data_IF_165268156710
#
_entry.id   IF_165268156710
#
_cell.length_a   1.000
_cell.length_b   1.000
_cell.length_c   1.000
_cell.angle_alpha   90.00
_cell.angle_beta   90.00
_cell.angle_gamma   90.00
#
_symmetry.space_group_name_H-M   'P 1'
#
loop_
_entity.id
_entity.type
_entity.pdbx_description
1 polymer ?
#
# COMPACT_ATOMS: atom_id res chain seq x y z
N UNK A 1 -77.30 -3.47 -3.55
CA UNK A 1 -76.93 -4.23 -2.41
C UNK A 1 -75.71 -5.92 -3.34
N UNK A 2 -74.80 -5.63 -2.48
CA UNK A 2 -73.87 -6.84 -2.78
C UNK A 2 -71.88 -6.25 -4.34
N UNK A 3 -71.19 -6.30 -3.19
CA UNK A 3 -69.94 -6.19 -2.95
C UNK A 3 -68.92 -7.15 -3.82
N UNK A 4 -68.33 -7.23 -4.75
CA UNK A 4 -66.80 -7.42 -5.23
C UNK A 4 -65.69 -6.87 -5.71
N UNK A 5 -65.04 -5.81 -5.52
CA UNK A 5 -63.27 -6.20 -4.70
C UNK A 5 -62.81 -6.33 -6.06
N UNK A 6 -61.86 -6.11 -6.35
CA UNK A 6 -60.14 -5.96 -6.37
C UNK A 6 -59.57 -5.18 -6.74
N UNK A 7 -58.16 -5.05 -5.63
CA UNK A 7 -57.45 -3.55 -5.51
C UNK A 7 -56.23 -4.92 -5.98
N UNK A 8 -55.60 -3.84 -6.88
CA UNK A 8 -54.13 -5.06 -7.06
C UNK A 8 -53.46 -3.61 -6.59
N UNK A 9 -53.09 -3.94 -5.54
CA UNK A 9 -51.54 -3.84 -4.40
C UNK A 9 -50.17 -4.08 -5.44
N UNK A 10 -49.35 -2.98 -5.79
CA UNK A 10 -47.98 -3.47 -6.37
C UNK A 10 -46.95 -3.67 -4.88
N UNK A 11 -46.58 -4.77 -5.15
CA UNK A 11 -45.19 -5.58 -4.16
C UNK A 11 -44.42 -4.16 -4.07
N UNK A 12 -44.72 -4.35 -2.31
CA UNK A 12 -43.09 -3.61 -2.23
C UNK A 12 -42.03 -4.54 -2.42
N UNK A 13 -40.92 -4.02 -3.52
CA UNK A 13 -39.74 -4.47 -3.82
C UNK A 13 -38.60 -3.72 -2.80
N UNK A 14 -38.73 -4.65 -1.40
CA UNK A 14 -37.15 -4.75 -0.89
C UNK A 14 -35.87 -4.11 -1.30
N UNK A 15 -35.72 -2.77 -0.98
CA UNK A 15 -34.65 -2.43 -1.26
C UNK A 15 -34.02 -2.57 -0.22
N UNK A 16 -33.13 -3.94 -0.67
CA UNK A 16 -32.12 -3.93 0.84
C UNK A 16 -31.22 -3.10 1.18
N UNK A 17 -30.57 -2.47 1.73
CA UNK A 17 -30.01 -1.33 2.50
C UNK A 17 -28.84 -1.28 1.75
N UNK A 18 -28.51 -0.97 0.68
CA UNK A 18 -27.20 -0.71 0.65
C UNK A 18 -25.94 -0.38 1.01
N UNK A 19 -25.50 -1.32 1.83
CA UNK A 19 -24.54 -1.04 2.80
C UNK A 19 -23.64 0.19 2.28
N UNK A 20 -23.77 1.44 2.24
CA UNK A 20 -22.89 2.57 1.97
C UNK A 20 -21.07 2.16 2.23
N UNK A 21 -20.21 1.46 1.60
CA UNK A 21 -18.44 1.56 1.68
C UNK A 21 -17.81 2.78 2.66
N UNK A 22 -17.25 2.07 3.71
CA UNK A 22 -16.79 3.39 4.71
C UNK A 22 -15.77 3.53 3.96
N UNK A 23 -14.91 5.15 3.81
CA UNK A 23 -14.42 5.72 2.94
C UNK A 23 -13.19 5.96 4.14
N UNK A 24 -11.95 5.21 3.38
CA UNK A 24 -10.64 4.75 3.75
C UNK A 24 -9.27 6.50 3.31
N UNK A 25 -9.19 7.44 4.03
CA UNK A 25 -8.57 7.89 2.81
C UNK A 25 -6.88 8.27 3.01
N UNK A 26 -6.28 7.98 1.70
CA UNK A 26 -5.22 7.71 1.98
C UNK A 26 -4.19 8.99 1.93
N UNK A 27 -3.38 9.19 2.51
CA UNK A 27 -1.76 10.34 2.75
C UNK A 27 -0.66 10.04 2.14
N UNK A 28 -1.47 9.53 0.36
CA UNK A 28 -0.02 9.74 -0.43
C UNK A 28 0.13 10.24 -1.41
N UNK A 29 0.59 11.06 -2.41
CA UNK A 29 0.53 11.50 -3.79
C UNK A 29 0.87 10.56 -4.74
N UNK A 30 1.69 9.36 -4.25
CA UNK A 30 1.99 8.53 -5.28
C UNK A 30 0.92 8.29 -6.27
N UNK A 31 0.67 7.79 -7.40
CA UNK A 31 -0.71 7.57 -8.29
C UNK A 31 -0.30 5.60 -7.76
N UNK A 32 0.87 5.36 -8.12
CA UNK A 32 0.89 3.25 -7.95
C UNK A 32 0.55 3.40 -6.66
N UNK A 33 0.22 4.17 -5.71
CA UNK A 33 0.37 3.62 -4.30
C UNK A 33 -1.11 3.49 -4.01
N UNK A 34 -2.20 4.45 -4.58
CA UNK A 34 -3.41 4.80 -4.94
C UNK A 34 -3.92 3.58 -5.53
N UNK A 35 -3.53 3.18 -6.70
CA UNK A 35 -4.03 2.26 -7.76
C UNK A 35 -4.11 1.24 -6.62
N UNK A 36 -2.55 0.53 -6.40
CA UNK A 36 -2.81 -0.52 -5.71
C UNK A 36 -2.99 -0.70 -4.58
N UNK A 37 -4.08 0.02 -3.51
CA UNK A 37 -4.93 0.20 -2.23
C UNK A 37 -6.43 0.48 -3.20
N UNK A 38 -7.01 0.75 -4.16
CA UNK A 38 -7.82 1.16 -4.60
C UNK A 38 -8.15 -0.62 -5.02
N UNK A 39 -7.22 -1.09 -5.76
CA UNK A 39 -7.14 -2.66 -5.87
C UNK A 39 -7.69 -3.70 -4.89
N UNK A 40 -6.55 -3.44 -4.05
CA UNK A 40 -7.02 -4.30 -2.49
C UNK A 40 -8.19 -3.91 -1.71
N UNK A 41 -8.51 -2.81 -2.14
CA UNK A 41 -9.75 -2.53 -1.32
C UNK A 41 -11.29 -3.57 -2.24
N UNK A 42 -10.27 -3.57 -3.60
CA UNK A 42 -11.92 -3.99 -4.31
C UNK A 42 -12.84 -5.59 -3.61
N UNK A 43 -14.07 -5.26 -3.61
CA UNK A 43 -14.78 -6.06 -2.58
C UNK A 43 -14.93 -6.27 -1.11
N UNK A 44 -13.60 -5.54 -0.51
CA UNK A 44 -13.83 -5.34 1.02
C UNK A 44 -14.85 -4.75 1.65
N UNK A 45 -15.94 -3.73 0.91
CA UNK A 45 -16.79 -2.82 1.44
C UNK A 45 -16.07 -1.83 1.78
N UNK A 46 -14.68 -1.55 1.84
CA UNK A 46 -14.04 -0.41 1.75
C UNK A 46 -14.02 0.47 0.38
N UNK A 47 -14.05 2.13 0.15
CA UNK A 47 -13.24 2.62 -0.40
C UNK A 47 -11.68 3.37 -0.65
N UNK A 48 -11.33 3.78 -1.36
CA UNK A 48 -9.68 4.43 -0.89
C UNK A 48 -9.83 5.28 -1.99
N UNK A 49 -9.73 7.12 -1.13
CA UNK A 49 -9.56 7.81 -1.67
C UNK A 49 -8.73 8.53 -1.30
N UNK A 50 -7.73 9.17 -2.04
CA UNK A 50 -6.29 10.35 -1.26
C UNK A 50 -7.10 11.42 -0.06
N UNK A 51 -6.61 11.92 0.29
CA UNK A 51 -7.04 13.00 1.55
C UNK A 51 -6.94 14.08 0.60
N UNK A 52 -8.48 14.86 0.61
CA UNK A 52 -9.57 15.94 0.17
C UNK A 52 -8.32 16.63 0.18
N UNK A 53 -8.07 17.34 -1.10
CA UNK A 53 -7.32 19.12 -1.05
C UNK A 53 -5.97 19.03 -0.53
N UNK A 54 -5.34 17.37 -0.26
CA UNK A 54 -3.84 16.89 0.29
C UNK A 54 -2.20 17.66 -0.59
N UNK A 55 -2.47 18.42 -1.81
CA UNK A 55 -1.84 19.23 -2.57
C UNK A 55 -1.71 20.67 -1.92
N UNK A 56 -2.79 21.16 -1.44
CA UNK A 56 -3.08 22.05 -0.67
C UNK A 56 -2.50 22.08 0.97
N UNK A 57 -2.46 20.98 1.43
CA UNK A 57 -1.75 21.15 3.20
C UNK A 57 -0.34 20.90 3.25
N UNK A 58 0.48 21.33 4.28
CA UNK A 58 1.76 21.25 4.68
C UNK A 58 2.03 20.03 4.14
N UNK A 59 2.84 20.12 3.44
CA UNK A 59 3.80 18.42 3.16
C UNK A 59 4.73 17.88 4.55
N UNK A 60 4.47 16.81 5.03
CA UNK A 60 5.29 16.13 6.17
C UNK A 60 6.61 16.02 5.59
N UNK A 61 7.47 16.24 6.73
CA UNK A 61 9.32 15.96 6.11
C UNK A 61 9.08 14.24 6.93
N UNK A 62 9.52 13.72 6.11
CA UNK A 62 9.72 12.06 6.04
C UNK A 62 11.48 12.18 6.60
N UNK A 63 11.50 12.39 7.71
CA UNK A 63 13.01 12.50 8.46
C UNK A 63 13.01 11.51 9.63
N UNK A 64 11.93 10.35 9.53
CA UNK A 64 12.09 9.03 10.28
C UNK A 64 13.12 8.56 9.97
N UNK A 65 13.39 7.57 11.26
CA UNK A 65 14.59 6.39 11.19
C UNK A 65 14.17 5.11 11.11
N UNK A 66 12.61 4.89 10.40
CA UNK A 66 11.89 3.86 10.46
C UNK A 66 11.01 4.09 9.57
N UNK A 67 10.10 2.87 8.93
CA UNK A 67 8.74 3.02 8.01
C UNK A 67 7.59 3.17 8.65
N UNK A 68 8.16 2.80 9.89
CA UNK A 68 6.90 3.38 11.15
C UNK A 68 6.74 4.75 11.64
N UNK A 69 7.72 5.45 11.88
CA UNK A 69 8.00 6.86 12.11
C UNK A 69 7.91 7.61 11.32
N UNK A 70 8.32 7.10 9.76
CA UNK A 70 7.63 8.16 9.07
C UNK A 70 6.35 7.96 8.67
N UNK A 71 5.44 6.39 8.29
CA UNK A 71 4.32 6.57 8.00
C UNK A 71 2.93 6.99 9.23
N UNK A 72 3.67 6.93 10.61
CA UNK A 72 3.01 7.47 11.86
C UNK A 72 2.73 9.13 11.84
N UNK A 73 3.68 9.35 11.63
CA UNK A 73 3.72 11.40 11.36
C UNK A 73 2.91 11.31 9.92
N UNK A 74 3.14 10.89 8.93
CA UNK A 74 2.29 11.55 7.70
C UNK A 74 0.64 11.12 8.34
N UNK A 75 -0.06 9.47 8.88
CA UNK A 75 -1.22 9.72 9.32
C UNK A 75 -1.63 10.23 10.31
N UNK A 76 -1.01 10.96 11.48
CA UNK A 76 -0.86 11.57 12.34
C UNK A 76 -1.71 13.32 11.72
N UNK A 77 -0.40 13.59 10.80
CA UNK A 77 -0.88 15.24 10.68
C UNK A 77 -1.85 15.06 9.23
N UNK A 78 -2.27 14.10 8.27
CA UNK A 78 -3.11 14.69 7.66
C UNK A 78 -4.87 13.80 8.02
N UNK A 79 -5.27 13.08 9.15
CA UNK A 79 -6.34 13.01 10.18
C UNK A 79 -6.35 13.92 10.81
N UNK A 80 -5.55 15.27 10.99
CA UNK A 80 -6.21 16.41 11.58
C UNK A 80 -6.54 17.41 10.88
N UNK A 81 -6.83 16.82 9.46
CA UNK A 81 -7.46 17.89 8.13
C UNK A 81 -8.62 17.67 8.19
N UNK A 82 -9.05 16.55 8.20
CA UNK A 82 -10.56 15.74 7.89
C UNK A 82 -10.81 15.27 8.69
N UNK A 83 -12.24 14.95 9.31
CA UNK A 83 -13.01 14.26 9.78
C UNK A 83 -13.30 13.09 8.59
N UNK A 84 -12.00 12.00 9.32
CA UNK A 84 -12.42 10.53 8.76
C UNK A 84 -11.69 9.71 8.89
N UNK A 85 -11.30 8.47 8.61
CA UNK A 85 -10.23 7.61 8.60
C UNK A 85 -9.55 7.82 7.87
N UNK A 86 -8.03 8.30 7.71
CA UNK A 86 -7.03 8.73 7.38
C UNK A 86 -6.15 7.24 7.86
N UNK A 87 -5.38 6.35 6.55
CA UNK A 87 -4.21 5.72 6.57
C UNK A 87 -2.69 6.56 5.80
N UNK A 88 -2.19 6.30 6.55
CA UNK A 88 -0.74 6.54 5.79
C UNK A 88 0.32 5.47 5.42
N UNK A 89 0.74 5.13 4.14
CA UNK A 89 1.59 4.48 3.64
C UNK A 89 3.07 5.00 3.85
N UNK A 90 4.27 4.04 4.53
CA UNK A 90 5.51 3.97 3.93
C UNK A 90 5.87 2.84 3.79
N UNK A 91 6.99 2.34 2.78
CA UNK A 91 7.25 1.05 1.89
C UNK A 91 8.45 1.74 0.98
N UNK A 92 9.30 0.27 1.60
CA UNK A 92 10.41 0.10 0.37
C UNK A 92 11.02 -1.20 0.24
N UNK A 93 12.33 -1.44 -0.69
CA UNK A 93 13.09 -2.65 -0.46
C UNK A 93 14.15 -2.59 0.21
N UNK A 94 14.40 -3.63 0.80
CA UNK A 94 16.06 -4.25 1.25
C UNK A 94 16.52 -5.05 0.83
N UNK A 95 17.85 -4.88 1.13
CA UNK A 95 18.42 -5.74 -0.55
C UNK A 95 19.71 -6.51 0.74
N UNK A 96 19.64 -8.01 0.71
CA UNK A 96 20.72 -8.27 1.98
C UNK A 96 21.69 -7.99 1.64
N UNK A 97 22.81 -8.37 0.29
CA UNK A 97 24.03 -7.82 0.03
C UNK A 97 24.30 -6.48 0.15
N UNK A 98 23.15 -5.73 0.47
CA UNK A 98 23.55 -3.98 0.80
C UNK A 98 23.17 -3.61 2.30
N UNK A 99 23.36 -4.81 2.92
CA UNK A 99 23.11 -4.38 4.28
C UNK A 99 21.52 -3.63 4.40
N UNK A 100 20.32 -4.19 3.92
CA UNK A 100 19.72 -3.72 4.17
C UNK A 100 18.74 -1.96 2.83
N UNK A 101 19.69 -1.67 2.21
CA UNK A 101 19.85 -0.80 1.79
C UNK A 101 18.74 -1.45 0.28
N UNK A 102 17.83 -0.05 -0.12
CA UNK A 102 17.83 1.00 -0.12
C UNK A 102 16.81 1.15 1.54
N UNK A 103 16.34 0.35 1.98
CA UNK A 103 15.45 0.41 2.91
C UNK A 103 14.37 1.76 2.71
N UNK A 104 14.73 3.02 3.92
CA UNK A 104 13.32 3.82 3.90
C UNK A 104 13.74 4.84 3.05
N UNK A 105 15.17 4.94 2.29
CA UNK A 105 15.83 5.63 0.68
C UNK A 105 15.03 5.15 -0.09
N UNK A 106 13.69 4.05 -0.37
CA UNK A 106 13.57 3.56 -1.57
C UNK A 106 13.31 4.71 -2.92
N UNK A 107 12.34 5.42 -2.26
CA UNK A 107 11.96 6.27 -3.45
C UNK A 107 12.98 7.09 -3.58
N UNK A 108 13.94 7.69 -3.12
CA UNK A 108 15.22 8.35 -3.77
C UNK A 108 16.67 8.02 -3.49
N UNK A 109 16.92 6.74 -3.65
CA UNK A 109 17.78 5.94 -3.70
C UNK A 109 19.27 6.61 -4.44
N UNK A 110 18.57 7.07 -5.64
CA UNK A 110 19.68 7.52 -6.39
C UNK A 110 19.64 9.44 -6.27
N UNK A 111 18.72 9.52 -4.81
CA UNK A 111 19.05 10.87 -4.75
C UNK A 111 17.85 11.67 -4.64
N UNK A 112 17.39 13.26 -4.13
CA UNK A 112 15.77 13.22 -4.54
C UNK A 112 15.20 14.16 -5.96
N UNK A 113 14.26 13.36 -5.68
CA UNK A 113 13.84 13.38 -7.19
C UNK A 113 13.76 12.07 -8.25
N UNK A 114 14.56 11.65 -7.55
CA UNK A 114 14.75 10.53 -8.55
C UNK A 114 13.77 10.01 -9.28
N UNK A 115 13.55 9.32 -10.58
CA UNK A 115 12.78 8.11 -11.44
C UNK A 115 13.02 6.87 -10.85
N UNK A 116 11.98 6.26 -11.16
CA UNK A 116 12.10 4.74 -10.78
C UNK A 116 13.42 3.87 -11.52
N UNK A 117 13.76 4.32 -12.93
CA UNK A 117 14.61 4.16 -13.56
C UNK A 117 15.78 4.48 -13.04
N UNK A 118 16.29 5.71 -12.17
CA UNK A 118 17.35 6.06 -11.91
C UNK A 118 17.71 5.25 -10.54
N UNK A 119 16.73 4.95 -9.73
CA UNK A 119 16.51 4.03 -8.41
C UNK A 119 17.18 2.86 -8.95
N UNK A 120 16.52 2.06 -9.72
CA UNK A 120 16.86 0.80 -10.18
C UNK A 120 18.28 0.96 -10.58
N UNK A 121 18.75 1.46 -11.46
CA UNK A 121 20.20 1.39 -11.84
C UNK A 121 21.08 1.93 -10.71
N UNK A 122 21.02 2.67 -10.01
CA UNK A 122 21.71 2.65 -8.72
C UNK A 122 21.66 1.26 -7.93
N UNK A 123 20.51 0.49 -7.69
CA UNK A 123 20.61 -0.58 -7.26
C UNK A 123 21.40 -1.60 -7.82
N UNK A 124 21.27 -1.57 -9.23
CA UNK A 124 22.41 -2.46 -9.65
C UNK A 124 24.05 -2.27 -9.63
N UNK A 125 24.03 -0.99 -9.71
CA UNK A 125 25.72 -0.17 -9.57
C UNK A 125 26.14 -0.32 -8.60
N UNK A 126 25.44 -0.41 -6.66
CA UNK A 126 25.89 -0.86 -5.67
C UNK A 126 26.25 -2.18 -5.75
N UNK A 127 24.78 -3.18 -6.06
CA UNK A 127 25.04 -4.73 -6.29
C UNK A 127 26.38 -5.10 -6.98
N UNK A 128 26.97 -4.64 -8.27
CA UNK A 128 28.04 -4.88 -8.73
C UNK A 128 29.42 -4.34 -8.00
N UNK A 129 29.32 -3.22 -7.01
CA UNK A 129 30.32 -2.82 -6.49
C UNK A 129 30.50 -3.69 -5.17
N UNK A 130 29.85 -4.50 -4.71
CA UNK A 130 29.29 -5.81 -3.56
C UNK A 130 30.49 -6.88 -4.51
N UNK A 131 30.01 -7.21 -5.53
CA UNK A 131 29.94 -8.06 -6.07
C UNK A 131 31.89 -8.14 -6.86
N UNK A 132 32.25 -7.13 -7.12
CA UNK A 132 33.88 -6.54 -7.74
C UNK A 132 34.59 -6.29 -6.03
N UNK A 133 33.85 -6.09 -5.28
CA UNK A 133 34.85 -6.40 -3.78
C UNK A 133 35.56 -7.28 -3.22
N UNK A 134 34.90 -8.76 -3.97
CA UNK A 134 35.83 -10.12 -4.14
C UNK A 134 35.14 -11.36 -2.98
N UNK A 135 33.78 -10.72 -2.73
CA UNK A 135 32.56 -11.69 -2.61
C UNK A 135 32.22 -12.71 -3.47
N UNK A 136 32.17 -14.00 -3.26
CA UNK A 136 30.89 -14.63 -3.93
C UNK A 136 30.08 -14.01 -4.23
N UNK A 137 29.12 -14.46 -5.86
CA UNK A 137 27.94 -13.75 -6.40
C UNK A 137 26.41 -13.17 -4.76
N UNK A 138 26.32 -11.69 -4.96
CA UNK A 138 26.31 -10.96 -4.07
C UNK A 138 24.53 -11.46 -3.52
N UNK A 139 24.44 -11.55 -2.01
CA UNK A 139 23.50 -12.21 -1.68
C UNK A 139 21.98 -11.47 -2.38
N UNK A 140 21.14 -11.94 -3.33
CA UNK A 140 20.39 -11.00 -4.07
C UNK A 140 19.15 -11.17 -3.16
N UNK A 141 18.92 -12.13 -1.73
CA UNK A 141 17.68 -11.57 -1.27
C UNK A 141 17.42 -10.51 -0.85
N UNK A 142 15.92 -10.22 -1.23
CA UNK A 142 15.60 -8.63 -1.20
C UNK A 142 13.91 -9.08 -0.29
N UNK A 143 13.51 -7.93 0.16
CA UNK A 143 12.19 -7.67 0.80
C UNK A 143 11.51 -6.06 0.58
N UNK A 144 10.43 -6.51 0.23
CA UNK A 144 9.42 -5.37 0.04
C UNK A 144 8.94 -5.33 1.96
N UNK A 145 8.79 -4.31 2.20
CA UNK A 145 8.42 -3.85 3.71
C UNK A 145 7.26 -2.71 3.21
N UNK A 146 5.91 -2.75 3.42
CA UNK A 146 4.85 -1.26 4.29
C UNK A 146 4.63 -1.90 5.62
N UNK A 147 4.27 -0.65 6.01
CA UNK A 147 3.62 -0.29 7.54
C UNK A 147 2.59 0.77 6.81
N UNK A 148 1.38 0.19 7.33
CA UNK A 148 0.34 1.15 7.13
C UNK A 148 0.04 1.70 8.70
N UNK A 149 -0.11 3.02 8.93
CA UNK A 149 -0.94 3.48 9.76
C UNK A 149 -2.43 3.92 9.69
N UNK A 150 -3.44 3.62 11.00
CA UNK A 150 -4.45 4.03 10.19
C UNK A 150 -4.62 4.70 11.36
N UNK A 151 -5.18 6.47 11.47
CA UNK A 151 -5.25 7.58 12.18
C UNK A 151 -6.66 8.46 12.06
N UNK A 152 -7.38 8.97 13.12
CA UNK A 152 -8.12 9.94 13.26
C UNK A 152 -8.24 10.89 14.13
N UNK A 153 -8.26 12.08 13.58
CA UNK A 153 -8.48 13.67 14.35
C UNK A 153 -7.56 13.69 15.08
N UNK A 154 -5.70 13.27 14.35
CA UNK A 154 -4.92 13.03 14.75
C UNK A 154 -4.64 11.69 16.00
N UNK A 155 -4.89 11.33 16.00
CA UNK A 155 -4.61 9.69 16.79
C UNK A 155 -4.50 8.55 16.12
N UNK A 156 -3.44 7.58 16.38
CA UNK A 156 -3.66 6.46 15.63
C UNK A 156 -4.14 5.86 16.42
N UNK A 157 -5.02 4.70 15.71
CA UNK A 157 -5.99 3.60 15.82
C UNK A 157 -5.49 2.57 15.58
N UNK A 158 -4.21 2.30 14.79
CA UNK A 158 -4.15 0.72 14.47
C UNK A 158 -2.83 1.00 13.74
N UNK A 159 -1.78 0.36 13.94
CA UNK A 159 -0.53 -0.04 12.67
C UNK A 159 -0.53 -1.57 12.25
N UNK A 160 -0.38 -1.59 11.22
CA UNK A 160 0.17 -3.36 10.55
C UNK A 160 1.12 -2.95 9.49
N UNK A 161 1.92 -4.18 9.19
CA UNK A 161 3.10 -4.22 8.46
C UNK A 161 3.25 -5.85 7.37
N UNK A 162 3.08 -5.42 5.99
CA UNK A 162 3.02 -6.52 5.60
C UNK A 162 4.98 -6.45 4.31
N UNK A 163 5.27 -7.46 4.54
CA UNK A 163 6.23 -8.17 4.03
C UNK A 163 6.03 -9.61 2.60
N UNK A 164 6.74 -8.66 1.74
CA UNK A 164 6.99 -9.86 0.47
C UNK A 164 8.55 -10.39 0.24
N UNK A 165 8.96 -11.35 0.20
CA UNK A 165 10.49 -11.89 0.20
C UNK A 165 10.49 -12.80 -1.43
N UNK A 166 11.61 -11.99 -2.01
CA UNK A 166 12.05 -11.91 -3.31
C UNK A 166 13.59 -12.10 -3.49
N UNK A 167 13.89 -11.81 -4.83
CA UNK A 167 15.86 -11.76 -5.09
C UNK A 167 15.36 -10.89 -6.26
N UNK A 168 16.34 -10.04 -6.43
CA UNK A 168 17.00 -8.98 -7.54
C UNK A 168 17.63 -9.46 -8.30
N UNK A 169 17.17 -9.33 -9.58
CA UNK A 169 17.16 -10.02 -10.81
C UNK A 169 18.68 -8.50 -11.44
N UNK A 170 19.48 -9.25 -12.65
CA UNK A 170 19.95 -8.26 -13.12
C UNK A 170 19.32 -7.74 -14.28
N UNK A 171 18.47 -8.10 -14.86
CA UNK A 171 17.89 -7.78 -16.14
C UNK A 171 16.36 -7.55 -15.79
N UNK A 172 15.33 -6.43 -15.93
CA UNK A 172 14.05 -6.76 -16.08
C UNK A 172 13.16 -7.46 -16.64
N UNK A 173 12.07 -7.58 -16.04
CA UNK A 173 11.40 -8.20 -16.55
C UNK A 173 9.71 -8.04 -16.40
N UNK A 174 8.81 -7.80 -17.47
CA UNK A 174 7.51 -7.09 -17.16
C UNK A 174 7.18 -5.53 -17.47
N UNK A 175 6.34 -5.11 -17.48
CA UNK A 175 5.82 -3.89 -18.32
C UNK A 175 4.83 -3.10 -16.68
N UNK A 176 4.37 -3.95 -15.92
CA UNK A 176 3.47 -3.68 -14.86
C UNK A 176 3.84 -3.23 -13.56
N UNK A 177 3.69 -2.56 -12.80
CA UNK A 177 3.81 -2.12 -11.51
C UNK A 177 4.37 -0.87 -11.64
N UNK A 178 5.76 -0.34 -10.54
CA UNK A 178 6.65 0.92 -10.75
C UNK A 178 7.52 0.63 -9.69
N UNK A 179 8.67 1.44 -9.65
CA UNK A 179 9.57 1.50 -8.67
C UNK A 179 10.22 0.36 -8.70
N UNK A 180 10.49 -0.79 -7.99
CA UNK A 180 11.90 -2.17 -8.19
C UNK A 180 10.95 -3.07 -8.87
N UNK A 181 10.28 -3.33 -9.26
CA UNK A 181 8.91 -4.31 -9.18
C UNK A 181 9.52 -5.24 -10.75
N UNK A 182 10.08 -4.47 -11.79
CA UNK A 182 10.89 -5.34 -13.12
C UNK A 182 11.88 -6.23 -12.32
N UNK A 183 12.50 -5.85 -11.18
CA UNK A 183 13.71 -6.65 -10.66
C UNK A 183 13.31 -7.14 -9.81
N UNK A 184 12.53 -7.28 -8.77
CA UNK A 184 12.03 -8.04 -8.02
C UNK A 184 11.27 -8.91 -8.37
N UNK A 185 12.06 -10.24 -8.09
CA UNK A 185 11.74 -11.37 -8.53
C UNK A 185 10.81 -12.46 -7.55
N UNK A 186 9.53 -12.69 -7.49
CA UNK A 186 8.81 -13.60 -6.56
C UNK A 186 8.94 -15.44 -6.99
N UNK A 187 9.79 -16.24 -6.50
CA UNK A 187 10.18 -17.53 -6.60
C UNK A 187 8.95 -18.42 -6.82
N UNK A 188 7.91 -18.12 -5.49
CA UNK A 188 6.30 -18.90 -5.49
C UNK A 188 5.85 -19.00 -7.09
N UNK A 189 5.93 -17.64 -7.67
CA UNK A 189 5.03 -17.59 -8.94
C UNK A 189 5.85 -17.35 -9.96
N UNK A 190 7.56 -17.67 -9.41
CA UNK A 190 8.13 -17.60 -11.21
C UNK A 190 8.45 -16.37 -11.79
N UNK A 191 8.05 -15.57 -11.53
CA UNK A 191 7.61 -13.89 -12.47
C UNK A 191 8.34 -12.90 -11.30
N UNK A 192 8.74 -11.55 -11.87
CA UNK A 192 8.95 -10.32 -11.34
C UNK A 192 7.55 -10.01 -11.49
N UNK A 193 7.67 -8.76 -10.00
CA UNK A 193 6.11 -8.09 -9.26
C UNK A 193 6.05 -7.26 -10.97
N UNK A 194 6.51 -6.80 -11.93
CA UNK A 194 6.16 -6.40 -12.86
C UNK A 194 5.34 -7.38 -14.08
N UNK A 195 5.56 -8.51 -13.88
CA UNK A 195 4.74 -9.78 -14.86
C UNK A 195 3.84 -10.05 -13.67
N UNK A 196 3.69 -10.10 -12.46
CA UNK A 196 2.10 -10.23 -12.16
C UNK A 196 0.84 -9.43 -12.65
N UNK A 197 -0.32 -10.15 -12.63
CA UNK A 197 -1.33 -9.60 -12.82
C UNK A 197 -2.02 -8.83 -11.47
N UNK A 198 -2.72 -7.31 -11.44
CA UNK A 198 -2.65 -6.74 -10.49
C UNK A 198 -3.62 -7.50 -9.38
N UNK A 199 -4.51 -8.50 -9.26
CA UNK A 199 -4.68 -9.70 -8.74
C UNK A 199 -3.68 -10.18 -8.60
N UNK A 200 -3.53 -11.28 -9.07
CA UNK A 200 -1.89 -11.99 -8.36
C UNK A 200 -1.11 -11.04 -7.48
N UNK A 201 -0.94 -9.91 -7.64
CA UNK A 201 0.31 -8.59 -7.24
C UNK A 201 -0.35 -8.56 -6.00
N UNK A 202 -1.95 -8.04 -5.49
CA UNK A 202 -2.14 -7.77 -4.31
C UNK A 202 -2.10 -9.59 -3.50
N UNK A 203 -2.57 -10.82 -3.98
CA UNK A 203 -2.53 -11.47 -2.98
C UNK A 203 -1.00 -11.97 -2.36
N UNK A 204 0.27 -11.52 -3.01
CA UNK A 204 1.39 -11.83 -2.72
C UNK A 204 2.59 -10.89 -2.10
N UNK A 205 1.93 -9.68 -2.19
CA UNK A 205 2.58 -8.49 -2.25
C UNK A 205 2.56 -7.68 -0.75
N UNK A 206 3.92 -7.03 -0.22
CA UNK A 206 3.66 -6.11 1.13
C UNK A 206 2.78 -5.49 1.09
N UNK A 207 2.15 -5.14 0.11
CA UNK A 207 0.80 -3.65 0.47
C UNK A 207 -0.45 -4.38 0.75
N UNK A 208 -0.41 -5.30 -0.16
CA UNK A 208 -1.79 -6.37 0.00
C UNK A 208 -1.46 -7.54 1.40
N UNK A 209 -0.62 -7.34 1.75
CA UNK A 209 -0.60 -8.54 3.03
C UNK A 209 -0.92 -7.66 4.01
N UNK A 210 -0.03 -6.16 3.89
CA UNK A 210 -0.51 -4.97 5.15
C UNK A 210 -2.18 -4.65 5.07
N UNK A 211 -2.15 -4.82 3.83
CA UNK A 211 -3.98 -3.95 3.86
C UNK A 211 -4.99 -4.81 4.57
N UNK A 212 -4.70 -6.54 3.99
CA UNK A 212 -5.38 -7.46 4.61
C UNK A 212 -5.75 -7.26 6.23
N UNK A 213 -4.24 -7.21 6.54
CA UNK A 213 -4.32 -7.17 7.96
C UNK A 213 -4.92 -5.54 8.40
N UNK A 214 -5.17 -4.52 7.77
CA UNK A 214 -6.01 -3.51 8.15
C UNK A 214 -7.26 -3.46 8.32
N UNK A 215 -7.84 -4.13 7.24
CA UNK A 215 -9.11 -4.33 6.81
C UNK A 215 -9.68 -5.69 8.46
N UNK A 216 -8.81 -6.25 8.80
CA UNK A 216 -8.87 -7.36 9.86
C UNK A 216 -8.88 -6.38 11.24
N UNK A 217 -8.20 -5.34 11.29
CA UNK A 217 -8.23 -4.28 12.29
C UNK A 217 -9.40 -3.37 12.47
N UNK A 218 -10.07 -2.97 10.96
CA UNK A 218 -11.15 -2.40 10.82
C UNK A 218 -11.85 -2.83 11.32
N UNK A 219 -12.08 -4.08 10.87
CA UNK A 219 -13.41 -4.86 11.75
C UNK A 219 -13.37 -4.78 12.87
N UNK A 220 -12.42 -5.40 13.69
CA UNK A 220 -12.35 -5.69 14.91
C UNK A 220 -12.55 -4.10 15.84
N UNK A 221 -12.18 -2.82 15.41
CA UNK A 221 -12.35 -1.30 15.80
C UNK A 221 -13.94 -1.35 15.50
N UNK A 222 -14.62 -1.65 14.90
CA UNK A 222 -16.06 -1.76 14.39
C UNK A 222 -16.62 -2.07 15.45
N UNK A 223 -16.81 -3.44 15.64
CA UNK A 223 -16.74 -4.33 16.57
C UNK A 223 -16.91 -3.42 18.16
N UNK A 224 -16.03 -2.92 18.25
CA UNK A 224 -15.85 -2.24 19.55
C UNK A 224 -16.30 -0.92 19.87
N UNK A 225 -16.89 -0.40 18.91
CA UNK A 225 -17.59 0.42 18.64
C UNK A 225 -16.73 2.31 18.24
N UNK A 226 -15.25 1.86 17.96
CA UNK A 226 -14.24 2.78 18.12
C UNK A 226 -14.51 3.35 16.65
N UNK A 227 -15.06 2.86 15.70
CA UNK A 227 -15.24 3.18 14.38
C UNK A 227 -16.76 3.09 14.09
N UNK A 228 -17.70 3.90 13.52
CA UNK A 228 -18.86 3.56 13.32
C UNK A 228 -19.06 2.43 11.96
#
# INVERSE_FOLDING_TARGET
>A
MGRKTRNASPCCNGRTAAHSALLLYLASSNPGKLREFREAAAHSGFEVEPVPGMQSLPSVIEDGRTFRENASKKALHYSRSIDGLVFADDSGISVEALDGAPGIFSARFAGEGASDEANNRMLLEELRRVEAAGYASPDRRAHYVCVLVLARRGEILTLVEGRALGLILDEPRGSGGFGYDPYFYYPPLRKTFAELTPEEKIQVSHRGEAFRKLLDELARLRDTGQIL
#
